data_IF_652327904430
#
_entry.id   IF_652327904430
#
_cell.length_a   1.000
_cell.length_b   1.000
_cell.length_c   1.000
_cell.angle_alpha   90.00
_cell.angle_beta   90.00
_cell.angle_gamma   90.00
#
_symmetry.space_group_name_H-M   'P 1'
#
loop_
_entity.id
_entity.type
_entity.pdbx_description
1 polymer ?
#
# COMPACT_ATOMS: atom_id res chain seq x y z
N UNK A 1 7.29 12.34 15.79
CA UNK A 1 6.14 11.38 15.17
C UNK A 1 6.66 10.09 14.65
N UNK A 2 6.04 8.90 15.23
CA UNK A 2 6.33 7.44 15.01
C UNK A 2 6.29 7.53 13.70
N UNK A 3 7.70 7.24 12.59
CA UNK A 3 7.24 7.23 11.57
C UNK A 3 7.78 5.37 10.94
N UNK A 4 6.16 4.65 10.31
CA UNK A 4 6.36 3.62 9.60
C UNK A 4 7.54 3.35 8.86
N UNK A 5 8.41 2.28 9.09
CA UNK A 5 9.10 1.86 7.77
C UNK A 5 8.45 1.09 6.66
N UNK A 6 8.27 1.65 5.55
CA UNK A 6 7.45 0.95 4.35
C UNK A 6 8.48 -0.10 3.72
N UNK A 7 8.24 -1.22 3.64
CA UNK A 7 8.88 -2.86 2.79
C UNK A 7 7.67 -2.62 1.54
N UNK A 8 7.91 -3.17 0.67
CA UNK A 8 7.93 -3.28 -0.48
C UNK A 8 7.70 -5.04 -1.27
N UNK A 9 6.61 -5.94 -1.09
CA UNK A 9 7.19 -7.07 -1.37
C UNK A 9 7.63 -7.09 -2.62
N UNK A 10 8.71 -8.97 -2.61
CA UNK A 10 8.37 -8.89 -4.76
C UNK A 10 7.68 -8.61 -5.70
N UNK A 11 6.24 -8.89 -5.07
CA UNK A 11 5.07 -9.23 -5.93
C UNK A 11 4.85 -7.16 -6.01
N UNK A 12 4.48 -6.84 -5.48
CA UNK A 12 4.31 -5.48 -5.42
C UNK A 12 5.50 -4.26 -5.84
N UNK A 13 6.74 -4.83 -6.20
CA UNK A 13 7.83 -4.65 -6.61
C UNK A 13 7.26 -4.44 -8.59
N UNK A 14 6.79 -6.05 -8.95
CA UNK A 14 6.85 -6.53 -10.18
C UNK A 14 5.48 -5.53 -10.70
N UNK A 15 4.33 -4.92 -9.83
CA UNK A 15 3.34 -4.22 -10.34
C UNK A 15 3.45 -2.63 -10.07
N UNK A 16 4.38 -2.61 -9.40
CA UNK A 16 4.68 -0.95 -9.63
C UNK A 16 5.84 -0.41 -10.80
N UNK A 17 6.83 -1.51 -11.12
CA UNK A 17 7.59 -1.26 -12.14
C UNK A 17 6.38 -1.33 -13.78
N UNK A 18 5.18 -1.55 -13.37
CA UNK A 18 4.24 -1.85 -14.78
C UNK A 18 3.01 -0.14 -14.59
N UNK A 19 3.44 0.19 -13.76
CA UNK A 19 2.71 2.06 -13.73
C UNK A 19 3.37 2.83 -14.17
N UNK A 20 2.61 3.71 -14.99
CA UNK A 20 3.25 5.01 -15.56
C UNK A 20 4.01 5.83 -14.47
N UNK A 21 4.78 6.64 -14.69
CA UNK A 21 5.52 7.75 -13.93
C UNK A 21 4.93 8.34 -12.92
N UNK A 22 3.72 8.78 -13.71
CA UNK A 22 3.05 9.64 -12.85
C UNK A 22 2.17 8.95 -11.55
N UNK A 23 1.75 7.79 -12.22
CA UNK A 23 1.47 6.46 -10.71
C UNK A 23 2.54 6.66 -9.89
N UNK A 24 4.19 6.07 -10.30
CA UNK A 24 4.21 5.61 -9.58
C UNK A 24 5.05 6.94 -7.81
N UNK A 25 4.78 8.40 -8.93
CA UNK A 25 5.05 9.42 -8.38
C UNK A 25 3.94 10.12 -6.83
N UNK A 26 3.03 9.09 -7.31
CA UNK A 26 1.89 9.66 -6.92
C UNK A 26 1.43 8.59 -5.65
N UNK A 27 2.31 7.19 -5.96
CA UNK A 27 2.33 5.96 -4.81
C UNK A 27 3.51 6.24 -3.99
N UNK A 28 4.63 6.80 -4.47
CA UNK A 28 5.72 7.40 -3.77
C UNK A 28 4.83 8.57 -2.39
N UNK A 29 4.14 9.46 -2.75
CA UNK A 29 3.65 10.29 -2.42
C UNK A 29 2.55 9.82 -1.15
N UNK A 30 1.98 8.66 -1.43
CA UNK A 30 1.01 8.14 -0.41
C UNK A 30 2.29 7.20 0.55
N UNK A 31 3.33 6.67 0.47
CA UNK A 31 3.64 5.29 1.27
C UNK A 31 4.24 6.79 2.09
N UNK A 32 4.71 7.62 1.50
CA UNK A 32 5.85 8.61 2.52
C UNK A 32 5.13 9.89 3.47
N UNK A 33 4.26 9.79 2.96
CA UNK A 33 3.28 10.91 3.41
C UNK A 33 2.03 10.56 4.19
N UNK A 34 1.30 9.46 3.64
CA UNK A 34 0.19 9.17 4.99
C UNK A 34 0.73 7.82 4.81
N UNK A 35 1.20 6.66 4.68
CA UNK A 35 0.92 5.30 5.33
C UNK A 35 2.42 5.35 6.73
N UNK A 36 3.51 6.27 6.34
CA UNK A 36 4.49 6.10 7.37
C UNK A 36 3.99 6.90 8.56
N UNK A 37 3.15 7.80 8.54
CA UNK A 37 2.47 8.70 9.50
C UNK A 37 1.10 8.32 9.78
N UNK A 38 0.67 7.90 9.20
CA UNK A 38 -0.74 7.29 9.54
C UNK A 38 -1.20 6.30 8.57
N UNK A 39 -0.27 4.40 8.75
CA UNK A 39 -1.10 3.67 8.15
C UNK A 39 -2.03 2.83 8.26
N UNK A 40 -3.34 3.61 9.72
CA UNK A 40 -4.80 3.00 9.79
C UNK A 40 -5.52 3.85 8.63
N UNK A 41 -5.31 4.60 8.05
CA UNK A 41 -6.00 5.84 7.07
C UNK A 41 -6.94 4.71 5.85
N UNK A 42 -6.01 3.53 5.59
CA UNK A 42 -6.78 2.86 4.77
C UNK A 42 -8.23 2.04 5.38
N UNK A 43 -8.43 1.58 4.69
CA UNK A 43 -9.69 0.55 4.66
C UNK A 43 -9.35 -0.38 4.76
N UNK A 44 -9.59 -1.29 6.35
CA UNK A 44 -9.57 -2.36 6.59
C UNK A 44 -10.29 -3.32 5.90
N UNK A 45 -9.69 -4.73 5.50
CA UNK A 45 -10.37 -5.51 4.64
C UNK A 45 -10.89 -6.50 5.48
N UNK A 46 -11.82 -7.58 5.11
CA UNK A 46 -12.36 -8.45 5.53
C UNK A 46 -12.71 -9.39 4.51
N UNK A 47 -12.64 -11.08 5.65
CA UNK A 47 -12.64 -12.09 4.87
C UNK A 47 -11.08 -12.94 4.96
N UNK A 48 -11.25 -13.25 4.03
CA UNK A 48 -10.01 -13.91 3.46
C UNK A 48 -8.60 -13.23 3.40
N UNK A 49 -8.80 -11.46 3.25
CA UNK A 49 -8.00 -10.37 3.63
C UNK A 49 -8.13 -10.31 4.63
N UNK A 50 -8.36 -10.18 5.70
CA UNK A 50 -8.52 -10.08 7.07
C UNK A 50 -7.04 -9.52 7.24
N UNK A 51 -6.99 -8.55 8.06
CA UNK A 51 -5.15 -8.16 8.57
C UNK A 51 -4.46 -7.28 7.65
N UNK A 52 -5.50 -7.07 6.62
CA UNK A 52 -5.32 -6.27 5.10
C UNK A 52 -5.81 -5.22 5.42
N UNK A 53 -4.99 -3.08 4.86
CA UNK A 53 -5.82 -2.47 4.09
C UNK A 53 -5.26 -2.39 3.21
N UNK A 54 -6.37 -1.23 2.54
CA UNK A 54 -7.03 -0.51 1.32
C UNK A 54 -6.69 1.02 1.20
N UNK A 55 -5.78 1.27 0.76
CA UNK A 55 -5.49 2.38 0.26
C UNK A 55 -6.06 2.75 -1.38
N UNK A 56 -6.33 4.17 -1.70
CA UNK A 56 -6.80 4.21 -3.11
C UNK A 56 -5.58 4.84 -3.74
N UNK A 57 -5.17 4.64 -4.87
CA UNK A 57 -3.72 5.23 -5.85
C UNK A 57 -4.21 6.02 -6.51
N UNK A 58 -5.52 5.72 -7.13
CA UNK A 58 -6.18 6.25 -8.35
C UNK A 58 -7.67 6.12 -8.20
N UNK A 59 -8.37 6.28 -9.60
CA UNK A 59 -10.04 5.74 -9.55
C UNK A 59 -10.00 4.33 -9.98
N UNK A 60 -8.94 3.97 -10.37
CA UNK A 60 -8.92 2.25 -10.68
C UNK A 60 -8.20 1.32 -10.02
N UNK A 61 -7.16 1.96 -9.52
CA UNK A 61 -5.56 1.48 -9.07
C UNK A 61 -5.77 1.34 -6.86
N UNK A 62 -5.76 0.32 -6.53
CA UNK A 62 -5.57 0.44 -4.61
C UNK A 62 -4.59 -0.25 -4.18
N UNK A 63 -3.55 0.32 -3.43
CA UNK A 63 -2.62 -0.47 -2.77
C UNK A 63 -3.05 -0.85 -1.60
N UNK A 64 -2.92 -2.12 -1.58
CA UNK A 64 -3.36 -3.04 -0.13
C UNK A 64 -1.74 -3.65 0.41
N UNK A 65 -2.16 -3.09 1.67
CA UNK A 65 -0.99 -3.31 2.66
C UNK A 65 -1.17 -3.91 3.98
N UNK A 66 -0.29 -4.63 4.35
CA UNK A 66 -0.33 -4.95 6.21
C UNK A 66 0.27 -3.99 6.76
N UNK A 67 0.20 -3.90 8.47
CA UNK A 67 0.74 -3.20 9.47
C UNK A 67 1.17 -4.16 10.49
N UNK A 68 2.37 -4.21 10.41
CA UNK A 68 3.12 -4.79 11.51
C UNK A 68 3.26 -3.75 13.15
N UNK A 69 2.50 -3.90 13.76
CA UNK A 69 2.35 -2.62 14.87
C UNK A 69 3.88 -3.09 16.08
N UNK A 70 4.45 -4.33 15.73
CA UNK A 70 5.24 -4.56 16.72
C UNK A 70 6.53 -3.93 16.56
N UNK A 71 7.10 -4.24 14.74
CA UNK A 71 8.15 -3.53 14.17
C UNK A 71 7.62 -2.02 14.03
N UNK A 72 6.83 -1.69 13.80
CA UNK A 72 5.86 -0.69 12.98
C UNK A 72 6.85 -1.03 11.58
N UNK A 73 6.22 -1.65 11.00
CA UNK A 73 6.63 -1.72 9.39
C UNK A 73 5.39 -2.06 8.63
N UNK A 74 5.17 -1.22 7.63
CA UNK A 74 3.96 -1.50 7.01
C UNK A 74 4.60 -2.45 5.57
N UNK A 75 4.15 -3.37 5.32
CA UNK A 75 3.82 -4.21 4.52
C UNK A 75 3.52 -3.98 3.12
N UNK A 76 3.75 -3.04 1.59
CA UNK A 76 2.88 -3.14 0.34
C UNK A 76 3.37 -4.46 -0.24
N UNK A 77 2.09 -5.12 -0.17
CA UNK A 77 1.78 -6.63 -0.63
C UNK A 77 1.03 -6.03 -2.00
N UNK A 78 0.52 -5.42 -2.69
CA UNK A 78 0.06 -4.75 -4.05
C UNK A 78 0.01 -4.01 -4.44
N UNK A 79 0.43 -3.19 -5.69
CA UNK A 79 0.46 -1.88 -5.91
C UNK A 79 -0.73 -1.40 -6.79
N UNK A 80 -1.31 -2.79 -7.62
CA UNK A 80 -2.12 -2.96 -8.54
C UNK A 80 -3.46 -3.82 -8.61
N UNK A 81 -4.25 -3.38 -8.38
CA UNK A 81 -5.61 -4.53 -7.60
C UNK A 81 -6.78 -3.94 -8.89
N UNK A 82 -6.08 -3.80 -10.13
CA UNK A 82 -7.57 -4.63 -11.44
C UNK A 82 -8.63 -5.35 -10.62
N UNK A 83 -9.45 -5.08 -10.39
CA UNK A 83 -10.72 -5.83 -10.40
C UNK A 83 -11.34 -6.31 -11.88
N UNK A 84 -10.39 -7.86 -11.66
CA UNK A 84 -10.72 -8.65 -13.17
C UNK A 84 -9.64 -8.80 -13.86
N UNK A 85 -8.96 -10.28 -12.89
CA UNK A 85 -8.50 -11.34 -13.82
C UNK A 85 -8.47 -12.41 -12.32
#
# INVERSE_FOLDING_TARGET
MQEYEIRITKQAVKEIRKLSPKMIKKLKSILTDVLSKTPYEGKKLVGYLKGNYSIRLNIYDRIVYSIDEENKIVFVKRAKTHYGE
#
